data_IF_515266140629
#
_entry.id   IF_515266140629
#
_cell.length_a   1.000
_cell.length_b   1.000
_cell.length_c   1.000
_cell.angle_alpha   90.00
_cell.angle_beta   90.00
_cell.angle_gamma   90.00
#
_symmetry.space_group_name_H-M   'P 1'
#
loop_
_entity.id
_entity.type
_entity.pdbx_description
1 polymer ?
#
# COMPACT_ATOMS: atom_id res chain seq x y z
N UNK A 1 -0.41 7.38 -13.12
CA UNK A 1 0.52 7.78 -11.94
C UNK A 1 0.61 6.79 -10.96
N UNK A 2 -0.38 5.49 -11.03
CA UNK A 2 -0.17 4.59 -9.56
C UNK A 2 1.45 3.63 -10.49
N UNK A 3 1.23 3.14 -11.42
CA UNK A 3 2.04 2.68 -12.23
C UNK A 3 4.10 3.15 -11.99
N UNK A 4 3.96 4.53 -12.29
CA UNK A 4 5.33 5.31 -11.64
C UNK A 4 5.47 4.80 -10.44
N UNK A 5 4.75 4.94 -9.37
CA UNK A 5 4.66 4.32 -7.95
C UNK A 5 5.20 3.47 -7.57
N UNK A 6 4.78 2.40 -8.41
CA UNK A 6 5.07 0.84 -8.17
C UNK A 6 6.27 0.49 -9.19
N UNK A 7 7.24 1.36 -9.76
CA UNK A 7 7.94 1.35 -10.62
C UNK A 7 9.27 1.90 -9.66
N UNK A 8 8.75 2.61 -9.46
CA UNK A 8 9.94 3.58 -8.47
C UNK A 8 9.93 2.63 -7.43
N UNK A 9 9.33 2.15 -6.46
CA UNK A 9 8.94 1.75 -5.51
C UNK A 9 10.20 0.15 -5.81
N UNK A 10 9.87 -0.18 -6.88
CA UNK A 10 11.24 -1.64 -7.25
C UNK A 10 12.20 -1.60 -8.22
N UNK A 11 12.89 -0.16 -8.96
CA UNK A 11 13.86 -0.02 -9.44
C UNK A 11 14.71 -0.03 -8.58
N UNK A 12 15.12 0.57 -7.23
CA UNK A 12 16.17 0.52 -6.35
C UNK A 12 16.63 -1.40 -6.43
N UNK A 13 15.86 -2.18 -5.91
CA UNK A 13 15.91 -3.64 -5.95
C UNK A 13 16.35 -4.23 -6.98
N UNK A 14 16.50 -3.81 -8.69
CA UNK A 14 17.04 -4.08 -9.79
C UNK A 14 18.16 -3.46 -9.70
N UNK A 15 18.63 -2.38 -9.43
CA UNK A 15 19.85 -1.42 -9.52
C UNK A 15 20.69 -1.71 -8.45
N UNK A 16 20.10 -1.87 -7.07
CA UNK A 16 21.05 -2.41 -5.98
C UNK A 16 20.55 -3.60 -4.92
N UNK A 17 20.80 -4.18 -5.75
CA UNK A 17 19.82 -6.08 -5.03
C UNK A 17 20.81 -6.38 -3.48
N UNK A 18 21.64 -5.51 -2.99
CA UNK A 18 22.44 -5.74 -1.56
C UNK A 18 21.82 -4.79 -0.91
N UNK A 19 21.56 -3.75 -0.76
CA UNK A 19 21.43 -2.72 -0.23
C UNK A 19 20.05 -2.50 -0.26
N UNK A 20 18.89 -3.20 -0.95
CA UNK A 20 18.03 -3.15 -1.17
C UNK A 20 17.46 -4.36 0.02
N UNK A 21 17.78 -5.57 -0.16
CA UNK A 21 18.08 -6.85 0.60
C UNK A 21 18.21 -6.00 2.14
N UNK A 22 18.92 -5.89 3.02
CA UNK A 22 19.76 -5.09 3.71
C UNK A 22 18.20 -3.96 4.38
N UNK A 23 18.18 -3.12 3.53
CA UNK A 23 16.88 -2.48 3.82
C UNK A 23 15.56 -3.46 4.22
N UNK A 24 15.39 -4.40 3.27
CA UNK A 24 14.21 -5.37 3.22
C UNK A 24 13.87 -5.88 4.36
N UNK A 25 14.87 -6.71 4.87
CA UNK A 25 15.10 -7.45 5.88
C UNK A 25 14.73 -7.17 7.58
N UNK A 26 15.57 -5.53 7.53
CA UNK A 26 15.29 -4.83 8.78
C UNK A 26 13.96 -3.82 8.62
N UNK A 27 13.25 -3.77 7.33
CA UNK A 27 11.66 -2.90 7.20
C UNK A 27 10.78 -3.78 7.57
N UNK A 28 10.62 -4.71 8.05
CA UNK A 28 9.43 -5.50 8.71
C UNK A 28 9.54 -4.80 10.65
N UNK A 29 10.33 -4.43 10.79
CA UNK A 29 10.87 -4.66 12.46
C UNK A 29 11.10 -2.97 12.24
N UNK A 30 10.91 -2.41 11.54
CA UNK A 30 11.76 -0.94 11.52
C UNK A 30 10.99 -0.14 12.22
N UNK A 31 11.20 0.52 13.52
CA UNK A 31 9.87 1.24 14.89
C UNK A 31 9.85 2.64 13.77
N UNK A 32 11.20 3.40 13.13
CA UNK A 32 11.01 4.44 12.49
C UNK A 32 9.88 4.83 11.57
N UNK A 33 10.50 3.46 9.83
CA UNK A 33 9.03 4.09 9.32
C UNK A 33 7.86 3.32 9.69
N UNK A 34 7.64 2.38 10.75
CA UNK A 34 6.28 2.36 11.45
C UNK A 34 5.46 3.17 11.29
N UNK A 35 6.27 4.16 11.99
CA UNK A 35 5.76 5.76 12.77
C UNK A 35 5.70 6.56 11.74
N UNK A 36 6.86 6.94 10.68
CA UNK A 36 6.43 7.26 9.35
C UNK A 36 5.33 7.38 8.72
N UNK A 37 5.27 6.12 8.10
CA UNK A 37 4.35 5.44 7.57
C UNK A 37 2.94 5.32 8.14
N UNK A 38 2.71 4.94 9.20
CA UNK A 38 1.17 5.56 10.02
C UNK A 38 0.93 6.94 10.27
N UNK A 39 2.01 7.88 10.16
CA UNK A 39 1.39 9.37 10.20
C UNK A 39 0.60 9.35 8.88
N UNK A 40 1.38 9.49 7.87
CA UNK A 40 1.30 9.65 6.76
C UNK A 40 0.03 8.98 6.30
N UNK A 41 -0.46 7.54 6.20
CA UNK A 41 -1.39 6.41 5.93
C UNK A 41 -2.67 7.74 6.97
N UNK A 42 -2.46 7.23 8.00
CA UNK A 42 -3.75 8.21 9.22
C UNK A 42 -3.89 9.47 8.57
N UNK A 43 -3.43 10.74 8.46
CA UNK A 43 -3.25 12.23 7.60
C UNK A 43 -4.48 11.73 6.13
N UNK A 44 -3.93 11.00 5.18
CA UNK A 44 -4.62 10.44 4.58
C UNK A 44 -6.23 10.20 4.31
N UNK A 45 -6.26 8.91 5.68
CA UNK A 45 -7.77 8.35 5.92
C UNK A 45 -8.09 9.32 6.47
N UNK A 46 -7.63 10.49 7.24
CA UNK A 46 -8.50 11.15 8.13
C UNK A 46 -9.19 12.50 6.91
N UNK A 47 -8.16 12.84 5.93
CA UNK A 47 -8.65 13.95 5.34
C UNK A 47 -9.79 12.98 4.29
N UNK A 48 -9.56 11.90 3.41
CA UNK A 48 -10.80 11.09 2.52
C UNK A 48 -11.98 10.99 3.76
N UNK A 49 -11.94 10.42 4.84
CA UNK A 49 -13.18 10.19 5.53
C UNK A 49 -13.87 11.44 6.11
N UNK A 50 -13.04 12.76 6.49
CA UNK A 50 -13.49 13.66 6.41
C UNK A 50 -14.27 14.60 5.10
N UNK A 51 -13.96 13.84 3.93
CA UNK A 51 -14.42 14.42 2.87
C UNK A 51 -15.77 13.96 2.32
N UNK A 52 -15.79 12.21 2.74
CA UNK A 52 -17.17 11.62 2.59
C UNK A 52 -18.29 12.20 3.21
N UNK A 53 -17.75 12.45 4.52
CA UNK A 53 -18.57 12.94 5.67
C UNK A 53 -19.51 14.56 5.24
N UNK A 54 -18.32 14.58 4.74
CA UNK A 54 -19.11 16.00 3.85
C UNK A 54 -19.67 16.44 2.76
N UNK A 55 -19.61 15.58 1.89
CA UNK A 55 -20.41 15.53 0.63
C UNK A 55 -21.57 14.68 0.76
N UNK A 56 -21.87 14.29 1.94
CA UNK A 56 -22.91 13.14 2.12
C UNK A 56 -23.89 13.79 3.49
N UNK A 57 -25.47 14.51 3.38
CA UNK A 57 -25.87 15.03 4.27
C UNK A 57 -26.50 13.88 4.93
N UNK A 58 -26.62 12.65 4.84
CA UNK A 58 -27.02 11.65 5.43
C UNK A 58 -25.80 11.24 6.83
N UNK A 59 -24.47 11.68 6.21
CA UNK A 59 -23.38 11.42 7.15
C UNK A 59 -22.84 12.62 7.76
N UNK A 60 -23.23 13.38 7.79
CA UNK A 60 -22.67 14.61 8.88
C UNK A 60 -22.14 14.40 10.59
N UNK A 61 -24.15 14.06 11.05
CA UNK A 61 -23.44 13.81 12.03
C UNK A 61 -21.96 12.63 12.49
N UNK A 62 -21.80 12.31 11.69
CA UNK A 62 -20.18 11.27 11.51
C UNK A 62 -19.10 12.58 11.74
N UNK A 63 -18.98 13.40 11.56
CA UNK A 63 -18.09 14.77 11.01
C UNK A 63 -17.52 14.77 12.72
N UNK A 64 -17.88 15.19 14.10
CA UNK A 64 -17.25 14.87 15.04
C UNK A 64 -16.54 13.71 15.43
N UNK A 65 -16.93 12.56 15.22
CA UNK A 65 -16.68 10.88 15.49
C UNK A 65 -15.51 10.96 14.61
N UNK A 66 -14.99 11.72 13.40
CA UNK A 66 -14.23 11.07 12.31
C UNK A 66 -12.89 12.31 12.46
N UNK A 67 -13.67 12.96 13.66
CA UNK A 67 -12.48 14.46 13.77
C UNK A 67 -11.62 13.74 15.33
N UNK A 68 -12.20 13.17 15.67
CA UNK A 68 -12.07 12.95 17.10
C UNK A 68 -11.27 11.68 17.54
N UNK A 69 -11.97 10.75 16.24
CA UNK A 69 -11.65 9.00 16.11
C UNK A 69 -11.02 8.40 15.74
N UNK A 70 -10.46 9.58 14.93
CA UNK A 70 -8.79 9.33 13.46
C UNK A 70 -8.24 9.63 14.19
N UNK A 71 -7.63 10.42 14.91
CA UNK A 71 -6.55 11.01 15.67
C UNK A 71 -6.32 9.94 16.93
N UNK A 72 -7.49 9.49 17.95
CA UNK A 72 -7.93 8.76 18.99
C UNK A 72 -7.02 7.01 18.30
N UNK A 73 -7.73 7.01 17.07
CA UNK A 73 -6.79 5.59 16.66
C UNK A 73 -5.69 5.16 16.33
N UNK A 74 -5.33 6.63 16.03
CA UNK A 74 -3.62 7.17 15.18
C UNK A 74 -3.08 6.81 16.52
N UNK A 75 -3.54 7.77 17.84
CA UNK A 75 -2.62 7.63 19.17
C UNK A 75 -2.82 6.20 19.70
N UNK A 76 -3.20 5.56 19.62
CA UNK A 76 -3.44 4.25 20.21
C UNK A 76 -2.70 3.61 18.89
N UNK A 77 -2.86 3.00 17.91
CA UNK A 77 -1.87 2.33 16.79
C UNK A 77 -0.01 2.78 17.22
N UNK A 78 0.14 4.33 17.48
CA UNK A 78 1.15 4.68 17.68
C UNK A 78 2.28 4.38 18.75
N UNK A 79 0.96 4.17 19.73
CA UNK A 79 1.56 3.86 21.08
C UNK A 79 1.33 2.29 21.43
N UNK A 80 0.63 1.73 21.24
CA UNK A 80 0.23 -0.18 21.20
C UNK A 80 0.79 -0.91 19.87
N UNK A 81 0.81 -0.48 18.90
CA UNK A 81 1.14 -1.04 17.69
C UNK A 81 2.26 -1.40 17.35
N UNK A 82 3.43 -0.98 18.40
CA UNK A 82 4.82 -1.37 18.13
C UNK A 82 5.17 -2.46 17.61
N UNK A 83 4.44 -3.51 17.44
CA UNK A 83 5.08 -4.62 16.64
C UNK A 83 4.45 -4.91 15.50
N UNK A 84 5.22 -4.98 14.56
CA UNK A 84 4.98 -4.85 12.84
C UNK A 84 4.42 -3.44 12.40
N UNK A 85 4.33 -2.39 12.74
CA UNK A 85 3.63 -1.40 12.62
C UNK A 85 4.06 -0.63 10.88
N UNK A 86 5.55 -1.12 10.74
CA UNK A 86 5.55 -0.52 9.46
C UNK A 86 5.02 -1.66 7.76
N UNK A 87 4.79 -2.72 8.52
CA UNK A 87 3.95 -4.16 7.34
C UNK A 87 2.47 -3.66 7.76
N UNK A 88 1.60 -3.32 8.89
CA UNK A 88 -0.07 -2.76 8.93
C UNK A 88 0.20 -0.94 7.80
N UNK A 89 1.45 -0.52 8.52
CA UNK A 89 0.73 0.77 7.75
C UNK A 89 1.14 0.63 6.52
N UNK A 90 1.99 -0.36 5.76
CA UNK A 90 1.95 -0.31 4.18
C UNK A 90 1.14 -1.19 3.81
N UNK A 91 0.61 -2.46 4.52
CA UNK A 91 -1.22 -2.54 4.30
C UNK A 91 -1.87 -2.17 4.20
N UNK A 92 -2.32 -0.72 5.14
CA UNK A 92 -3.32 0.05 4.68
C UNK A 92 -2.63 1.33 3.80
N UNK A 93 -1.72 1.11 3.18
CA UNK A 93 -1.40 2.05 2.36
C UNK A 93 -1.96 1.47 0.87
N UNK A 94 -1.61 0.31 0.73
CA UNK A 94 -1.84 -0.64 -0.21
C UNK A 94 -3.16 -1.03 -0.68
N UNK A 95 -3.98 -1.06 0.71
CA UNK A 95 -5.70 -0.65 0.55
C UNK A 95 -6.21 0.35 -0.03
N UNK A 96 -5.47 1.74 0.66
CA UNK A 96 -5.79 2.88 -0.04
C UNK A 96 -5.60 2.63 -1.77
N UNK A 97 -4.40 2.16 -2.20
CA UNK A 97 -4.16 2.23 -3.52
C UNK A 97 -5.28 1.41 -4.19
N UNK A 98 -5.21 -0.07 -3.50
CA UNK A 98 -6.32 -0.60 -4.23
C UNK A 98 -7.41 -0.12 -4.46
N UNK A 99 -8.23 0.74 -3.59
CA UNK A 99 -9.76 2.13 -3.96
C UNK A 99 -9.47 2.71 -4.73
N UNK A 100 -8.52 3.54 -4.78
CA UNK A 100 -7.97 4.70 -5.83
C UNK A 100 -8.09 3.83 -7.77
N UNK A 101 -7.44 2.68 -7.43
CA UNK A 101 -7.07 1.95 -8.88
C UNK A 101 -8.69 1.51 -8.96
N UNK A 102 -9.41 0.91 -8.05
CA UNK A 102 -11.17 1.05 -8.10
C UNK A 102 -12.22 2.00 -8.64
N UNK A 103 -11.76 2.56 -7.98
CA UNK A 103 -12.59 3.96 -8.30
C UNK A 103 -12.63 4.91 -9.92
N UNK A 104 -10.77 5.13 -10.55
CA UNK A 104 -10.40 5.18 -11.29
C UNK A 104 -10.73 4.03 -12.80
N UNK A 105 -11.00 3.00 -12.20
CA UNK A 105 -11.38 2.13 -13.49
C UNK A 105 -13.10 1.71 -13.22
N UNK A 106 -13.55 2.61 -11.89
CA UNK A 106 -15.30 2.87 -12.21
C UNK A 106 -15.27 4.19 -13.23
N UNK A 107 -14.81 5.32 -12.75
CA UNK A 107 -14.61 6.28 -14.14
C UNK A 107 -14.77 5.70 -15.80
N UNK A 108 -13.38 4.82 -15.94
CA UNK A 108 -13.91 4.54 -17.27
C UNK A 108 -15.10 3.52 -18.07
N UNK A 109 -15.03 3.85 -19.07
CA UNK A 109 -15.54 3.05 -20.36
C UNK A 109 -14.61 2.03 -21.20
N UNK A 110 -13.36 1.77 -20.78
CA UNK A 110 -12.92 0.62 -21.62
C UNK A 110 -13.34 -0.79 -21.11
N UNK A 111 -13.33 -1.29 -21.62
CA UNK A 111 -13.17 -2.85 -21.75
C UNK A 111 -11.74 -3.15 -20.68
N UNK A 112 -10.67 -2.55 -20.48
CA UNK A 112 -9.75 -3.08 -19.85
C UNK A 112 -9.35 -2.82 -18.50
N UNK A 113 -10.71 -2.42 -18.12
CA UNK A 113 -11.23 -1.95 -16.92
C UNK A 113 -11.54 -2.98 -15.88
N UNK A 114 -11.65 -4.00 -16.19
CA UNK A 114 -11.55 -5.18 -15.72
C UNK A 114 -10.67 -5.65 -15.15
N UNK A 115 -9.42 -5.95 -16.07
CA UNK A 115 -8.25 -6.37 -15.40
C UNK A 115 -7.59 -5.23 -14.61
N UNK A 116 -7.77 -4.07 -14.55
CA UNK A 116 -7.33 -2.98 -13.30
C UNK A 116 -7.89 -2.95 -11.99
N UNK A 117 -9.42 -3.87 -12.33
CA UNK A 117 -10.28 -3.84 -11.42
C UNK A 117 -9.81 -5.77 -10.08
N UNK A 118 -9.57 -6.90 -11.11
CA UNK A 118 -9.27 -7.86 -10.47
C UNK A 118 -7.45 -7.76 -9.94
N UNK A 119 -6.74 -6.55 -10.37
CA UNK A 119 -5.72 -6.35 -10.29
C UNK A 119 -5.33 -5.96 -8.43
N UNK A 120 -6.74 -5.00 -8.36
CA UNK A 120 -6.96 -3.85 -7.31
C UNK A 120 -7.16 -4.86 -6.09
N UNK A 121 -8.17 -6.00 -6.26
CA UNK A 121 -8.77 -6.83 -5.97
C UNK A 121 -7.46 -7.84 -5.23
N UNK A 122 -6.24 -8.34 -5.94
CA UNK A 122 -5.50 -8.83 -5.88
C UNK A 122 -4.55 -8.22 -4.61
N UNK A 123 -4.67 -6.92 -4.85
CA UNK A 123 -3.67 -5.83 -3.56
C UNK A 123 -4.65 -6.01 -2.45
N UNK A 124 -5.68 -5.77 -2.61
CA UNK A 124 -7.07 -5.75 -1.49
C UNK A 124 -5.97 -7.55 -0.22
N UNK A 125 -6.30 -8.85 -1.40
CA UNK A 125 -6.31 -9.90 -0.73
C UNK A 125 -4.77 -9.89 -0.12
N UNK A 126 -3.73 -9.05 -0.91
CA UNK A 126 -2.41 -9.03 -0.38
C UNK A 126 -2.12 -8.00 1.22
N UNK A 127 -3.05 -6.94 1.16
CA UNK A 127 -3.12 -6.27 2.31
C UNK A 127 -3.47 -7.22 3.33
N UNK A 128 -4.97 -7.56 3.14
CA UNK A 128 -5.48 -8.40 4.16
C UNK A 128 -4.26 -9.73 4.84
N UNK A 129 -3.79 -9.75 3.61
CA UNK A 129 -2.50 -10.86 4.27
C UNK A 129 -1.61 -10.15 5.34
N UNK A 130 -1.37 -9.35 4.54
CA UNK A 130 0.01 -8.71 5.72
C UNK A 130 -0.81 -7.70 6.70
N UNK A 131 -1.84 -7.50 6.73
CA UNK A 131 -2.36 -7.37 8.28
C UNK A 131 -2.77 -8.47 8.97
N UNK A 132 -2.98 -9.46 9.28
CA UNK A 132 -3.45 -10.31 9.64
C UNK A 132 -1.97 -11.18 9.80
N UNK A 133 -1.10 -11.80 8.82
CA UNK A 133 -0.22 -12.67 9.12
C UNK A 133 1.39 -12.06 8.96
N UNK A 134 1.96 -10.96 9.75
CA UNK A 134 2.65 -9.85 9.21
C UNK A 134 4.08 -10.76 9.34
N UNK A 135 4.22 -11.89 10.47
CA UNK A 135 5.24 -13.09 9.93
C UNK A 135 5.62 -13.71 8.93
N UNK A 136 4.52 -13.93 8.30
CA UNK A 136 4.59 -14.41 6.76
C UNK A 136 5.39 -13.84 5.80
N UNK A 137 4.75 -12.69 5.87
CA UNK A 137 5.48 -11.42 4.76
C UNK A 137 7.11 -11.26 5.20
N UNK A 138 7.75 -11.44 6.56
CA UNK A 138 8.84 -11.30 6.88
C UNK A 138 9.79 -12.48 6.74
N UNK A 139 9.08 -13.95 6.59
CA UNK A 139 9.77 -14.96 6.25
C UNK A 139 9.83 -15.13 5.03
N UNK A 140 8.89 -14.72 3.94
CA UNK A 140 8.68 -14.25 2.46
C UNK A 140 9.94 -13.58 1.96
N UNK A 141 10.13 -12.38 2.86
CA UNK A 141 10.84 -11.50 2.84
C UNK A 141 12.52 -11.99 2.81
N UNK A 142 12.88 -12.81 3.81
CA UNK A 142 13.71 -13.44 4.21
C UNK A 142 14.20 -14.81 2.88
N UNK A 143 12.85 -15.44 2.61
CA UNK A 143 12.69 -16.23 1.60
C UNK A 143 13.55 -16.00 0.12
N UNK A 144 13.01 -14.44 0.14
CA UNK A 144 13.29 -13.66 -1.23
C UNK A 144 14.30 -13.42 -1.36
N UNK A 145 15.22 -13.06 0.00
CA UNK A 145 16.34 -12.12 -0.18
C UNK A 145 17.21 -13.39 0.10
N UNK A 146 17.19 -14.40 -0.05
CA UNK A 146 18.20 -15.63 0.22
C UNK A 146 19.36 -15.35 -0.79
N UNK A 147 18.47 -15.67 -2.38
CA UNK A 147 19.33 -15.24 -3.19
C UNK A 147 19.52 -13.89 -4.18
N UNK A 148 20.86 -13.34 -4.81
CA UNK A 148 20.84 -12.30 -5.59
C UNK A 148 20.03 -12.18 -6.72
N UNK A 149 20.20 -13.38 -7.20
CA UNK A 149 19.43 -13.80 -8.37
C UNK A 149 17.61 -13.57 -8.27
N UNK A 150 17.48 -14.43 -7.42
CA UNK A 150 15.58 -14.48 -6.60
C UNK A 150 15.15 -13.26 -6.33
N UNK A 151 15.80 -12.18 -5.61
CA UNK A 151 15.46 -10.64 -5.26
C UNK A 151 15.68 -10.14 -6.59
N UNK A 152 16.44 -9.99 -7.67
CA UNK A 152 16.46 -9.64 -9.04
C UNK A 152 15.23 -10.51 -9.80
N UNK A 153 14.66 -11.02 -9.79
CA UNK A 153 13.87 -11.94 -10.19
C UNK A 153 12.27 -11.38 -10.02
N UNK A 154 12.42 -11.33 -8.82
CA UNK A 154 10.82 -11.05 -7.81
C UNK A 154 10.97 -9.70 -7.86
N UNK A 155 11.93 -8.61 -8.24
CA UNK A 155 11.81 -7.31 -8.30
C UNK A 155 11.31 -7.19 -9.63
N UNK A 156 12.01 -7.76 -10.85
CA UNK A 156 11.98 -7.37 -11.91
C UNK A 156 10.32 -7.92 -12.16
N UNK A 157 9.51 -8.91 -12.13
CA UNK A 157 8.68 -9.24 -11.93
C UNK A 157 7.60 -8.07 -11.90
N UNK A 158 7.77 -7.51 -10.47
CA UNK A 158 7.44 -6.32 -10.11
C UNK A 158 7.28 -5.22 -10.47
N UNK A 159 7.77 -5.36 -11.57
CA UNK A 159 8.71 -4.05 -12.29
C UNK A 159 7.94 -4.19 -13.55
N UNK A 160 7.80 -5.34 -14.03
CA UNK A 160 6.94 -5.62 -15.14
C UNK A 160 5.73 -5.11 -15.21
N UNK A 161 4.81 -5.76 -13.69
CA UNK A 161 3.88 -5.17 -13.26
C UNK A 161 3.37 -3.94 -13.15
N UNK A 162 4.27 -3.01 -12.54
CA UNK A 162 4.29 -1.75 -12.77
C UNK A 162 4.53 -1.33 -14.41
N UNK A 163 5.23 -1.66 -15.26
CA UNK A 163 5.19 -1.59 -16.56
C UNK A 163 3.78 -1.48 -17.20
N UNK A 164 3.38 -2.36 -16.95
CA UNK A 164 2.08 -2.98 -17.42
C UNK A 164 1.16 -1.79 -16.78
N UNK A 165 0.94 -1.39 -15.54
CA UNK A 165 -0.17 -0.43 -15.21
C UNK A 165 0.60 0.92 -15.57
N UNK A 166 2.07 1.10 -15.81
CA UNK A 166 2.25 2.72 -16.52
C UNK A 166 1.24 2.59 -17.79
N UNK A 167 1.64 1.64 -18.71
CA UNK A 167 1.27 1.59 -20.05
C UNK A 167 -0.30 1.63 -20.43
N UNK A 168 -0.96 0.41 -19.02
CA UNK A 168 -2.81 0.85 -19.19
C UNK A 168 -3.17 2.10 -18.91
N UNK A 169 -2.36 2.74 -17.59
CA UNK A 169 -2.91 3.96 -17.41
C UNK A 169 -1.99 5.13 -18.34
N UNK A 170 -1.59 4.97 -19.60
CA UNK A 170 -0.93 5.98 -20.36
C UNK A 170 -2.37 5.90 -21.53
N UNK A 171 -2.38 4.60 -22.19
CA UNK A 171 -2.91 4.37 -23.06
C UNK A 171 -4.57 4.18 -23.34
N UNK A 172 -5.04 3.79 -22.21
CA UNK A 172 -6.32 3.51 -22.01
C UNK A 172 -7.23 4.33 -21.06
N UNK A 173 -6.79 5.02 -20.30
CA UNK A 173 -7.12 6.20 -19.53
C UNK A 173 -6.85 7.42 -19.90
#
# INVERSE_FOLDING_TARGET
>A
MIGVAVIALRLPGVLWPAKYRAFAVKFPRSLLWGRILIGIVSAIVWVVMYRAASESDEWQWTKPLIVVGVPVAFGLVYYYGVHYLALRASAALLLMLAKLMVDAADLSVSPLRLFITVLAYFWVIAAIWMTVAPHHIRDLIGWATVDDRRCRYLCSWGLVLGVVLVFLGIFVY
#
